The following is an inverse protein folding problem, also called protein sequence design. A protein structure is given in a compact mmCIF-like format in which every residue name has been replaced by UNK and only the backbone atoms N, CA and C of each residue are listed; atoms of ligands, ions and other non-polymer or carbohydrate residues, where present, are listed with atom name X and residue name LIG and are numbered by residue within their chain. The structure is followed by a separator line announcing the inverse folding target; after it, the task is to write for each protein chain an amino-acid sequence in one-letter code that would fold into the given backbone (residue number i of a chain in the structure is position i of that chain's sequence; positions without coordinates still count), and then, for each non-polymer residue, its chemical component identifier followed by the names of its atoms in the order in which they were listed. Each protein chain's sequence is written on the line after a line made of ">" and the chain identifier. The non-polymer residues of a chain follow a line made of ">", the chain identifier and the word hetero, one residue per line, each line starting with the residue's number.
data_IF_427067554164
#
_entry.id   IF_427067554164
#
_cell.length_a   1.000
_cell.length_b   1.000
_cell.length_c   1.000
_cell.angle_alpha   90.00
_cell.angle_beta   90.00
_cell.angle_gamma   90.00
#
_symmetry.space_group_name_H-M   'P 1'
#
loop_
_entity.id
_entity.type
_entity.pdbx_description
1 polymer ?
#
# COMPACT_ATOMS: atom_id res chain seq x y z
N UNK A 1 2.05 13.69 17.74
CA UNK A 1 2.48 12.97 16.56
C UNK A 1 0.84 12.50 16.29
N UNK A 2 0.06 12.95 15.43
CA UNK A 2 -0.93 11.91 15.21
C UNK A 2 -0.18 10.42 14.97
N UNK A 3 -1.13 9.56 15.10
CA UNK A 3 -0.72 7.81 14.65
C UNK A 3 -1.34 7.73 13.10
N UNK A 4 0.13 7.15 12.23
CA UNK A 4 -0.02 7.45 10.86
C UNK A 4 -1.90 6.46 10.84
N UNK A 5 -2.57 6.06 11.24
CA UNK A 5 -3.75 5.57 11.50
C UNK A 5 -5.19 7.14 11.40
N UNK A 6 -4.45 7.79 11.93
CA UNK A 6 -5.46 9.11 12.03
C UNK A 6 -5.45 10.31 11.20
N UNK A 7 -4.27 10.35 10.18
CA UNK A 7 -3.93 11.07 8.85
C UNK A 7 -4.77 10.71 7.33
N UNK A 8 -4.59 11.37 6.53
CA UNK A 8 -5.24 10.80 5.68
C UNK A 8 -4.07 9.82 4.63
N UNK A 9 -4.42 8.62 4.08
CA UNK A 9 -3.13 8.29 3.49
C UNK A 9 -3.72 7.97 1.73
N UNK A 10 -2.71 8.63 0.97
CA UNK A 10 -2.55 8.47 -0.02
C UNK A 10 -2.38 7.38 -1.16
N UNK A 11 -3.17 6.82 -1.50
CA UNK A 11 -3.40 5.19 -2.52
C UNK A 11 -2.53 5.61 -3.41
N UNK A 12 -1.36 4.55 -3.23
CA UNK A 12 -0.54 4.97 -4.31
C UNK A 12 -0.18 3.68 -4.97
N UNK A 13 0.99 3.36 -6.30
CA UNK A 13 1.49 2.61 -6.94
C UNK A 13 2.91 2.17 -6.82
N UNK A 14 4.03 1.46 -7.23
CA UNK A 14 5.49 1.38 -6.65
C UNK A 14 5.44 2.59 -7.92
N UNK A 15 5.41 3.02 -8.45
CA UNK A 15 5.74 4.23 -9.68
C UNK A 15 5.79 5.42 -8.35
N UNK A 16 4.90 5.85 -7.92
CA UNK A 16 4.39 6.91 -7.06
C UNK A 16 5.15 6.95 -5.94
N UNK A 17 5.79 5.83 -5.10
CA UNK A 17 6.54 5.55 -3.95
C UNK A 17 7.98 6.86 -3.87
N UNK A 18 8.52 6.81 -4.98
CA UNK A 18 9.43 8.22 -5.05
C UNK A 18 9.08 9.66 -4.59
N UNK A 19 7.83 9.82 -4.75
CA UNK A 19 7.18 11.13 -4.47
C UNK A 19 6.70 10.90 -3.23
N UNK A 20 6.39 10.21 -2.48
CA UNK A 20 5.42 9.94 -1.72
C UNK A 20 6.45 9.36 -0.08
N UNK A 21 8.01 9.31 -0.55
CA UNK A 21 8.77 9.58 0.62
C UNK A 21 8.48 10.11 1.84
N UNK A 22 8.69 9.81 3.47
CA UNK A 22 8.41 10.02 4.46
C UNK A 22 6.69 10.51 4.39
N UNK A 23 5.93 9.72 3.45
CA UNK A 23 4.53 10.11 3.68
C UNK A 23 3.60 8.81 4.03
N UNK A 24 2.57 9.09 5.14
CA UNK A 24 1.60 7.87 5.22
C UNK A 24 0.91 7.54 3.58
N UNK A 25 1.05 6.22 3.38
CA UNK A 25 0.14 5.83 2.31
C UNK A 25 -0.36 4.93 2.37
N UNK A 26 -1.27 4.27 1.41
CA UNK A 26 -2.25 3.02 1.50
C UNK A 26 -1.74 2.30 -0.04
N UNK A 27 -1.04 1.26 0.43
CA UNK A 27 -0.36 0.13 -0.88
C UNK A 27 -1.36 -0.75 -1.09
N UNK A 28 -2.01 -1.10 -2.16
CA UNK A 28 -2.21 -2.82 -2.02
C UNK A 28 -1.31 -3.29 -3.13
N UNK A 29 -1.46 -4.37 -3.37
CA UNK A 29 -0.73 -5.70 -3.88
C UNK A 29 -0.54 -6.68 -3.30
N UNK A 30 -0.15 -7.97 -4.53
CA UNK A 30 -0.38 -9.15 -4.38
C UNK A 30 0.94 -9.87 -3.94
N UNK A 31 0.88 -10.30 -2.98
CA UNK A 31 2.52 -11.47 -2.27
C UNK A 31 3.12 -12.26 -3.01
N UNK A 32 4.33 -11.72 -3.30
CA UNK A 32 5.02 -12.40 -4.00
C UNK A 32 6.01 -13.12 -3.21
N UNK A 33 6.91 -12.83 -2.20
CA UNK A 33 7.85 -13.54 -1.37
C UNK A 33 7.64 -12.48 -0.31
N UNK A 34 7.82 -13.43 0.80
CA UNK A 34 8.04 -13.21 2.62
C UNK A 34 9.64 -13.64 2.90
N UNK A 35 10.04 -13.00 3.73
CA UNK A 35 11.21 -13.33 4.40
C UNK A 35 11.23 -14.29 5.50
N UNK A 36 12.41 -14.94 5.81
CA UNK A 36 12.38 -16.29 6.52
C UNK A 36 12.18 -15.88 7.88
N UNK A 37 12.69 -14.49 8.13
CA UNK A 37 12.32 -13.96 9.44
C UNK A 37 10.82 -13.15 10.03
N UNK A 38 10.13 -13.11 8.48
CA UNK A 38 8.60 -12.68 8.61
C UNK A 38 8.67 -11.35 8.87
N UNK A 39 9.93 -10.48 9.00
CA UNK A 39 10.04 -8.95 9.41
C UNK A 39 9.72 -8.25 7.71
N UNK A 40 10.11 -8.86 6.87
CA UNK A 40 10.00 -8.51 5.58
C UNK A 40 9.45 -9.08 4.25
N UNK A 41 8.41 -8.55 3.69
CA UNK A 41 7.95 -9.11 2.55
C UNK A 41 7.93 -8.06 1.04
N UNK A 42 7.38 -8.92 -0.19
CA UNK A 42 7.17 -7.82 -1.14
C UNK A 42 5.97 -8.15 -1.34
N UNK A 43 5.12 -6.91 -2.38
CA UNK A 43 4.19 -7.01 -3.13
C UNK A 43 4.14 -6.55 -4.61
N UNK A 44 4.05 -6.99 -5.55
CA UNK A 44 3.46 -6.08 -6.90
C UNK A 44 2.05 -5.47 -6.80
N UNK A 45 2.38 -4.61 -7.46
CA UNK A 45 1.23 -3.43 -7.66
C UNK A 45 0.43 -4.20 -9.61
N UNK A 46 -0.32 -3.46 -9.60
CA UNK A 46 -1.05 -4.27 -10.96
C UNK A 46 -0.52 -3.52 -12.10
N UNK A 47 0.43 -3.03 -11.36
CA UNK A 47 1.43 -2.90 -13.52
C UNK A 47 2.86 -4.01 -13.14
N UNK A 48 2.59 -4.94 -12.27
CA UNK A 48 3.83 -5.67 -11.87
C UNK A 48 5.12 -5.38 -11.16
N UNK A 49 4.86 -4.66 -10.86
CA UNK A 49 6.38 -4.00 -10.64
C UNK A 49 6.45 -3.81 -8.97
N UNK A 50 7.17 -4.29 -8.13
CA UNK A 50 7.83 -5.01 -6.86
C UNK A 50 7.73 -3.57 -5.91
N UNK A 51 7.21 -3.63 -5.15
CA UNK A 51 7.60 -2.62 -3.84
C UNK A 51 8.21 -3.87 -2.73
N UNK A 52 8.68 -3.32 -1.75
CA UNK A 52 9.78 -4.01 -0.66
C UNK A 52 8.72 -3.42 0.70
N UNK A 53 8.18 -4.41 1.61
CA UNK A 53 7.11 -3.78 2.26
C UNK A 53 8.09 -4.55 4.08
N UNK A 54 8.64 -3.45 5.14
CA UNK A 54 9.29 -3.81 6.30
C UNK A 54 8.14 -3.99 7.39
N UNK A 55 7.98 -4.68 8.06
CA UNK A 55 7.54 -4.92 9.72
C UNK A 55 8.17 -4.49 10.67
N UNK A 56 7.54 -4.21 11.61
CA UNK A 56 8.48 -3.70 13.12
C UNK A 56 8.70 -5.24 13.98
N UNK A 57 7.39 -5.92 13.57
CA UNK A 57 7.38 -7.22 14.40
C UNK A 57 7.21 -8.39 13.36
N UNK A 58 7.37 -9.80 13.50
CA UNK A 58 7.63 -10.55 12.33
C UNK A 58 5.82 -10.63 12.22
N UNK A 59 5.83 -11.41 11.29
CA UNK A 59 4.62 -12.05 10.89
C UNK A 59 3.97 -13.08 11.47
N UNK A 60 2.64 -12.77 12.28
CA UNK A 60 1.77 -14.05 13.11
C UNK A 60 1.35 -15.15 12.47
N UNK A 61 0.98 -15.05 10.92
CA UNK A 61 0.32 -15.75 10.02
C UNK A 61 0.86 -15.47 9.02
N UNK A 62 0.64 -17.10 7.82
CA UNK A 62 1.53 -17.06 6.54
C UNK A 62 0.29 -15.78 5.77
N UNK A 63 1.31 -14.79 5.11
CA UNK A 63 0.85 -13.94 4.41
C UNK A 63 0.95 -14.75 2.65
N UNK A 64 -0.69 -14.31 1.93
CA UNK A 64 -0.58 -14.63 0.73
C UNK A 64 -2.10 -13.85 0.20
N UNK A 65 -1.77 -14.11 -1.07
CA UNK A 65 -2.95 -13.13 -1.66
C UNK A 65 -2.84 -11.63 -2.13
N UNK A 66 -3.87 -10.76 -2.31
CA UNK A 66 -3.67 -9.55 -2.06
C UNK A 66 -3.52 -8.81 -0.65
N UNK A 67 -2.90 -7.90 -0.64
CA UNK A 67 -2.76 -7.61 0.82
C UNK A 67 -2.93 -6.02 0.59
N UNK A 68 -3.54 -5.17 1.57
CA UNK A 68 -3.81 -3.62 2.04
C UNK A 68 -2.28 -2.99 2.99
N UNK A 69 -1.26 -2.57 2.20
CA UNK A 69 -0.67 -1.86 4.09
C UNK A 69 -0.87 -0.62 3.85
N UNK A 70 -0.99 -0.39 5.03
CA UNK A 70 -0.77 1.15 5.81
C UNK A 70 0.56 1.44 6.60
N UNK A 71 1.33 2.31 5.79
CA UNK A 71 2.91 2.78 6.55
C UNK A 71 3.24 3.87 6.18
N UNK A 72 4.43 4.28 6.22
CA UNK A 72 5.39 5.26 5.72
C UNK A 72 6.33 5.03 4.62
N UNK A 73 6.56 5.50 3.59
CA UNK A 73 7.32 4.99 2.31
C UNK A 73 8.68 5.71 2.86
N UNK A 74 10.00 4.64 2.92
CA UNK A 74 11.24 4.82 3.79
C UNK A 74 11.57 5.33 2.65
N UNK A 75 13.48 6.13 3.11
CA UNK A 75 14.18 6.62 2.19
C UNK A 75 15.28 5.23 1.33
N UNK A 76 14.29 4.22 1.50
CA UNK A 76 14.88 3.21 0.78
C UNK A 76 14.27 3.11 -0.16
N UNK A 77 13.11 3.74 -0.56
CA UNK A 77 12.08 3.16 -1.89
C UNK A 77 10.99 1.99 -0.77
N UNK A 78 11.17 1.77 -0.18
CA UNK A 78 10.25 0.52 0.66
C UNK A 78 9.01 1.08 1.57
N UNK A 79 7.95 0.40 2.16
CA UNK A 79 7.50 1.07 2.87
C UNK A 79 7.36 0.34 4.24
N UNK A 80 7.50 1.08 5.65
CA UNK A 80 7.33 0.67 6.83
C UNK A 80 5.84 0.55 7.39
N UNK A 81 5.85 -0.76 7.51
CA UNK A 81 3.82 -0.74 7.70
C UNK A 81 3.96 -0.49 9.26
N UNK A 82 2.78 0.18 9.11
CA UNK A 82 2.35 0.09 10.89
C UNK A 82 1.06 -0.71 10.68
N UNK A 83 0.20 -1.09 9.64
CA UNK A 83 -0.91 -2.39 9.49
C UNK A 83 -0.90 -3.09 8.28
N UNK A 84 -1.12 -4.25 8.08
CA UNK A 84 -1.79 -4.88 7.01
C UNK A 84 -3.04 -5.65 7.59
N UNK A 85 -3.43 -5.44 6.17
CA UNK A 85 -5.00 -6.30 5.87
C UNK A 85 -5.07 -7.23 4.81
N UNK A 86 -5.17 -8.35 4.75
CA UNK A 86 -5.10 -9.72 3.87
C UNK A 86 -6.86 -9.50 3.28
N UNK A 87 -6.73 -9.20 2.13
CA UNK A 87 -8.32 -8.81 1.34
C UNK A 87 -8.31 -10.47 0.61
N UNK A 88 -9.66 -10.41 1.17
CA UNK A 88 -10.07 -11.98 0.98
C UNK A 88 -10.88 -12.06 -0.46
N UNK A 89 -10.37 -13.07 -0.90
CA UNK A 89 -10.45 -13.13 -2.58
C UNK A 89 -11.81 -14.35 -2.63
N UNK A 90 -12.80 -13.91 -2.70
CA UNK A 90 -14.18 -14.61 -2.94
C UNK A 90 -13.85 -16.10 -3.79
N UNK A 91 -14.66 -17.16 -3.36
CA UNK A 91 -13.83 -18.77 -4.78
C UNK A 91 -14.49 -18.52 -5.86
N UNK A 92 -13.38 -18.17 -6.67
CA UNK A 92 -12.96 -17.89 -8.22
C UNK A 92 -13.05 -16.72 -8.53
N UNK A 93 -13.14 -15.77 -7.87
CA UNK A 93 -12.81 -14.08 -7.99
C UNK A 93 -11.70 -13.90 -7.77
N UNK A 94 -10.40 -14.02 -8.47
CA UNK A 94 -9.29 -12.83 -7.84
C UNK A 94 -9.21 -11.05 -7.95
N UNK A 95 -9.04 -10.78 -7.09
CA UNK A 95 -8.50 -9.41 -6.85
C UNK A 95 -7.97 -8.71 -8.60
N UNK A 96 -8.52 -8.28 -9.49
CA UNK A 96 -8.12 -7.53 -10.26
C UNK A 96 -7.35 -6.32 -10.24
N UNK A 97 -6.00 -6.39 -9.94
CA UNK A 97 -4.96 -5.55 -9.71
C UNK A 97 -4.58 -4.37 -10.49
N UNK A 98 -5.23 -5.15 -12.12
CA UNK A 98 -5.30 -4.31 -13.37
C UNK A 98 -5.73 -3.14 -12.73
N UNK A 99 -7.43 -3.37 -13.01
CA UNK A 99 -8.13 -2.35 -12.80
C UNK A 99 -8.18 -1.40 -11.46
N UNK A 100 -7.81 -1.95 -10.74
CA UNK A 100 -7.16 -1.31 -9.11
C UNK A 100 -6.55 -0.13 -9.68
N UNK A 101 -4.84 -0.58 -10.60
CA UNK A 101 -4.40 0.49 -10.81
C UNK A 101 -4.69 1.50 -12.11
N UNK A 102 -5.65 1.34 -12.36
CA UNK A 102 -6.42 2.02 -13.58
C UNK A 102 -7.55 3.09 -12.56
N UNK A 103 -7.95 2.68 -11.72
CA UNK A 103 -8.76 3.15 -10.42
C UNK A 103 -7.93 4.20 -9.90
N UNK A 104 -6.26 4.25 -9.58
CA UNK A 104 -5.40 4.52 -9.35
C UNK A 104 -4.94 5.95 -9.36
N UNK A 105 -4.87 5.70 -11.14
CA UNK A 105 -4.36 6.79 -12.03
C UNK A 105 -5.48 7.71 -12.20
N UNK A 106 -7.08 7.29 -11.91
CA UNK A 106 -7.85 8.11 -12.12
C UNK A 106 -8.26 9.28 -11.22
N UNK A 107 -7.78 8.27 -9.91
CA UNK A 107 -7.60 9.26 -8.65
C UNK A 107 -6.78 10.49 -8.53
N UNK A 108 -5.63 10.18 -8.97
CA UNK A 108 -4.51 10.98 -8.98
C UNK A 108 -4.79 11.93 -10.32
N UNK A 109 -5.58 11.38 -11.43
CA UNK A 109 -5.79 12.44 -12.40
C UNK A 109 -6.87 13.53 -11.91
N UNK A 110 -7.57 13.18 -10.95
CA UNK A 110 -8.88 14.19 -10.65
C UNK A 110 -8.92 14.11 -9.12
N UNK A 111 -7.66 14.75 -8.97
CA UNK A 111 -8.20 14.78 -6.95
C UNK A 111 -9.07 15.99 -5.97
N UNK A 112 -9.41 17.03 -6.99
CA UNK A 112 -11.02 17.66 -6.78
C UNK A 112 -12.02 16.56 -6.41
N UNK A 113 -12.14 15.27 -7.00
CA UNK A 113 -13.10 14.82 -6.69
C UNK A 113 -12.88 12.93 -5.68
N UNK A 114 -11.66 13.38 -5.50
CA UNK A 114 -11.12 12.10 -4.57
C UNK A 114 -9.98 12.66 -3.70
N UNK A 115 -10.44 13.91 -2.50
CA UNK A 115 -9.75 14.47 -2.17
C UNK A 115 -8.59 13.90 -0.97
N UNK A 116 -7.56 13.81 -0.82
CA UNK A 116 -6.58 12.99 0.09
C UNK A 116 -5.99 14.02 1.28
N UNK A 117 -6.27 15.14 1.07
CA UNK A 117 -6.45 16.38 1.65
C UNK A 117 -7.54 16.62 2.20
N UNK A 118 -8.35 16.90 4.14
CA UNK A 118 -8.89 17.64 4.25
C UNK A 118 -8.18 19.13 4.16
N UNK A 119 -9.06 19.44 3.06
CA UNK A 119 -8.72 21.08 2.26
C UNK A 119 -8.75 21.76 3.98
N UNK A 120 -7.45 22.16 4.69
CA UNK A 120 -7.01 23.47 6.09
C UNK A 120 -8.41 24.58 5.87
N UNK A 121 -8.95 24.48 6.25
CA UNK A 121 -10.19 25.70 5.84
C UNK A 121 -9.01 26.89 6.50
N UNK A 122 -8.55 27.86 5.83
CA UNK A 122 -7.72 29.08 6.31
C UNK A 122 -9.08 30.10 7.30
#
# INVERSE_FOLDING_TARGET
>A
MAAILDVPKTRINCSMLSQHINKPVCFVGRVEKVHPTGKTFTLSDGEGKIATVELNDPLEEEMSGVVEVIGMVSNKGGIMATTYNMLREEKGISRDLELYNEALKVVHDFPQHYPFEVASSG
#
